data_IF_966891062754
#
_entry.id   IF_966891062754
#
_cell.length_a   1.000
_cell.length_b   1.000
_cell.length_c   1.000
_cell.angle_alpha   90.00
_cell.angle_beta   90.00
_cell.angle_gamma   90.00
#
_symmetry.space_group_name_H-M   'P 1'
#
loop_
_entity.id
_entity.type
_entity.pdbx_description
1 polymer ?
2 branched ?
3 non-polymer ?
4 non-polymer ?
5 non-polymer ?
6 water ?
#
# COMPACT_ATOMS: atom_id res chain seq x y z
N UNK A 31 21.09 -19.40 -7.86
CA UNK A 31 21.18 -18.62 -9.14
C UNK A 31 21.48 -17.13 -8.91
N UNK A 32 22.12 -16.53 -9.91
CA UNK A 32 22.55 -15.13 -9.86
C UNK A 32 22.18 -14.47 -11.20
N UNK A 33 20.88 -14.52 -11.52
CA UNK A 33 20.38 -14.03 -12.81
C UNK A 33 19.98 -12.55 -12.83
N UNK A 34 19.81 -11.93 -11.66
CA UNK A 34 19.28 -10.57 -11.58
C UNK A 34 17.80 -10.46 -11.93
N UNK A 35 17.05 -11.54 -11.65
CA UNK A 35 15.60 -11.60 -11.87
C UNK A 35 14.83 -12.02 -10.62
N UNK A 36 15.54 -12.40 -9.56
CA UNK A 36 14.94 -12.91 -8.33
C UNK A 36 14.12 -11.85 -7.62
N UNK A 37 13.12 -12.29 -6.87
CA UNK A 37 12.33 -11.40 -6.03
C UNK A 37 13.19 -10.79 -4.94
N UNK A 38 12.87 -9.55 -4.60
CA UNK A 38 13.49 -8.90 -3.47
C UNK A 38 12.54 -8.83 -2.27
N UNK A 39 12.97 -9.38 -1.14
CA UNK A 39 12.13 -9.51 0.03
C UNK A 39 12.29 -8.36 1.04
N UNK A 40 12.92 -7.28 0.58
CA UNK A 40 12.94 -6.01 1.31
C UNK A 40 12.22 -4.92 0.51
N UNK A 41 11.42 -5.35 -0.45
CA UNK A 41 10.62 -4.46 -1.31
C UNK A 41 9.16 -4.82 -1.14
N UNK A 42 8.39 -3.85 -0.65
CA UNK A 42 7.01 -4.02 -0.21
C UNK A 42 6.10 -3.23 -1.11
N UNK A 43 5.14 -3.87 -1.75
CA UNK A 43 4.28 -3.18 -2.70
C UNK A 43 2.84 -3.16 -2.18
N UNK A 44 2.31 -1.97 -1.94
CA UNK A 44 1.00 -1.83 -1.33
C UNK A 44 -0.12 -2.28 -2.27
N UNK A 45 -0.91 -3.23 -1.79
CA UNK A 45 -1.89 -3.95 -2.57
C UNK A 45 -3.27 -3.78 -1.97
N UNK A 46 -4.26 -3.51 -2.81
CA UNK A 46 -5.64 -3.28 -2.40
C UNK A 46 -6.50 -4.42 -2.95
N UNK A 47 -7.35 -4.96 -2.09
CA UNK A 47 -8.17 -6.11 -2.39
C UNK A 47 -9.66 -5.82 -2.36
N UNK A 48 -10.03 -4.57 -2.61
CA UNK A 48 -11.40 -4.10 -2.43
C UNK A 48 -12.20 -4.00 -3.73
N UNK A 49 -11.67 -4.50 -4.84
CA UNK A 49 -12.35 -4.43 -6.12
C UNK A 49 -13.30 -5.60 -6.28
N UNK A 50 -14.45 -5.35 -6.90
CA UNK A 50 -15.38 -6.41 -7.17
C UNK A 50 -15.83 -6.43 -8.61
N UNK A 51 -16.71 -7.39 -8.85
CA UNK A 51 -17.58 -7.39 -10.01
C UNK A 51 -19.02 -7.76 -9.59
N UNK A 52 -20.01 -7.37 -10.40
CA UNK A 52 -21.38 -7.79 -10.14
C UNK A 52 -21.46 -9.31 -10.05
N UNK A 53 -20.76 -10.01 -10.94
CA UNK A 53 -20.88 -11.47 -11.01
C UNK A 53 -20.36 -12.18 -9.76
N UNK A 54 -19.21 -11.73 -9.24
CA UNK A 54 -18.60 -12.37 -8.10
C UNK A 54 -18.96 -11.81 -6.75
N UNK A 55 -19.18 -10.51 -6.70
CA UNK A 55 -19.30 -9.78 -5.45
C UNK A 55 -20.67 -9.15 -5.28
N UNK A 56 -21.46 -9.13 -6.35
CA UNK A 56 -22.81 -8.61 -6.30
C UNK A 56 -22.88 -7.16 -6.76
N UNK A 57 -21.68 -6.62 -7.09
CA UNK A 57 -21.49 -5.16 -7.49
C UNK A 57 -20.02 -5.01 -7.93
N UNK A 58 -19.78 -4.26 -9.00
CA UNK A 58 -18.46 -3.69 -9.38
C UNK A 58 -17.93 -2.75 -8.27
N UNK A 59 -17.66 -3.40 -7.13
CA UNK A 59 -17.20 -2.70 -5.94
C UNK A 59 -15.91 -1.92 -6.22
N UNK A 60 -15.88 -0.67 -5.73
CA UNK A 60 -14.77 0.25 -5.88
C UNK A 60 -14.61 0.85 -7.27
N UNK A 61 -14.91 0.07 -8.32
CA UNK A 61 -14.95 0.68 -9.65
C UNK A 61 -16.03 1.77 -9.70
N UNK A 62 -17.13 1.53 -8.99
CA UNK A 62 -18.12 2.53 -8.62
C UNK A 62 -17.69 3.19 -7.34
N UNK A 63 -17.84 4.52 -7.25
CA UNK A 63 -17.34 5.26 -6.11
C UNK A 63 -18.02 6.62 -5.98
N UNK A 64 -18.29 7.04 -4.76
CA UNK A 64 -18.78 8.40 -4.54
C UNK A 64 -17.74 9.45 -4.95
N UNK A 65 -18.21 10.59 -5.44
CA UNK A 65 -17.35 11.75 -5.68
C UNK A 65 -17.34 12.60 -4.42
N UNK A 66 -16.17 12.99 -3.96
CA UNK A 66 -16.04 13.75 -2.72
C UNK A 66 -16.41 15.20 -2.90
N UNK A 67 -17.18 15.76 -1.94
CA UNK A 67 -17.40 17.20 -1.95
C UNK A 67 -16.08 17.94 -1.69
N UNK A 68 -16.01 19.16 -2.19
CA UNK A 68 -14.89 20.04 -1.97
C UNK A 68 -14.94 20.52 -0.52
N UNK A 69 -13.92 20.19 0.30
CA UNK A 69 -13.97 20.65 1.69
C UNK A 69 -14.03 22.18 1.87
N UNK A 70 -13.63 22.92 0.84
CA UNK A 70 -13.72 24.38 0.83
C UNK A 70 -14.84 24.91 -0.07
N UNK A 71 -15.80 24.05 -0.41
CA UNK A 71 -16.85 24.37 -1.39
C UNK A 71 -18.18 24.75 -0.79
N UNK A 72 -18.25 24.79 0.54
CA UNK A 72 -19.47 25.19 1.23
C UNK A 72 -20.50 24.09 1.35
N UNK A 73 -21.62 24.41 1.98
CA UNK A 73 -22.66 23.44 2.25
C UNK A 73 -23.52 23.21 1.01
N UNK A 74 -24.26 22.11 1.01
CA UNK A 74 -25.25 21.83 -0.03
C UNK A 74 -24.69 21.30 -1.33
N UNK A 75 -23.49 20.76 -1.32
CA UNK A 75 -22.94 20.19 -2.52
C UNK A 75 -23.61 18.85 -2.85
N UNK A 76 -23.79 18.58 -4.14
CA UNK A 76 -24.31 17.31 -4.62
C UNK A 76 -23.33 16.73 -5.64
N UNK A 77 -22.20 16.21 -5.16
CA UNK A 77 -21.11 15.86 -6.07
C UNK A 77 -21.38 14.66 -6.99
N UNK A 78 -22.30 13.79 -6.59
CA UNK A 78 -22.67 12.65 -7.42
C UNK A 78 -21.76 11.45 -7.20
N UNK A 79 -21.88 10.48 -8.10
CA UNK A 79 -21.15 9.23 -7.99
C UNK A 79 -20.67 8.82 -9.36
N UNK A 80 -19.60 8.05 -9.34
CA UNK A 80 -19.11 7.35 -10.52
C UNK A 80 -19.72 5.98 -10.50
N UNK A 81 -20.42 5.59 -11.56
CA UNK A 81 -21.26 4.39 -11.48
C UNK A 81 -20.52 3.06 -11.64
N UNK A 82 -19.25 3.08 -12.04
CA UNK A 82 -18.50 1.85 -12.22
C UNK A 82 -18.99 1.02 -13.38
N UNK A 83 -19.50 1.69 -14.40
CA UNK A 83 -19.83 1.06 -15.65
C UNK A 83 -18.54 0.83 -16.44
N UNK A 84 -18.62 0.13 -17.56
CA UNK A 84 -17.46 -0.06 -18.41
C UNK A 84 -16.88 1.32 -18.80
N UNK A 85 -17.77 2.26 -19.09
CA UNK A 85 -17.37 3.55 -19.61
C UNK A 85 -16.83 4.48 -18.53
N UNK A 86 -17.31 4.33 -17.30
CA UNK A 86 -17.06 5.30 -16.25
C UNK A 86 -16.71 4.62 -14.92
N UNK A 87 -15.40 4.51 -14.69
CA UNK A 87 -14.85 3.91 -13.47
C UNK A 87 -14.14 4.96 -12.63
N UNK A 88 -13.90 4.62 -11.37
CA UNK A 88 -13.36 5.54 -10.40
C UNK A 88 -11.83 5.60 -10.42
N UNK A 89 -11.30 5.96 -11.58
CA UNK A 89 -9.89 6.14 -11.78
C UNK A 89 -9.71 7.09 -12.94
N UNK A 90 -8.58 7.79 -12.93
CA UNK A 90 -8.18 8.58 -14.08
C UNK A 90 -7.49 7.71 -15.15
N UNK A 91 -7.13 6.47 -14.79
CA UNK A 91 -6.53 5.46 -15.67
C UNK A 91 -7.51 4.31 -15.85
N UNK A 92 -7.14 3.36 -16.70
CA UNK A 92 -8.03 2.24 -17.00
C UNK A 92 -7.24 0.94 -16.96
N UNK A 93 -7.64 -0.03 -16.11
CA UNK A 93 -6.86 -1.27 -15.99
C UNK A 93 -6.85 -2.12 -17.23
N UNK A 94 -5.68 -2.67 -17.54
CA UNK A 94 -5.56 -3.69 -18.58
C UNK A 94 -6.50 -4.86 -18.32
N UNK A 95 -6.67 -5.24 -17.06
CA UNK A 95 -7.51 -6.36 -16.67
C UNK A 95 -8.98 -6.03 -16.56
N UNK A 96 -9.36 -4.78 -16.83
CA UNK A 96 -10.75 -4.37 -16.75
C UNK A 96 -11.23 -4.22 -15.31
N UNK A 97 -12.55 -4.20 -15.16
CA UNK A 97 -13.20 -4.06 -13.87
C UNK A 97 -13.18 -5.41 -13.14
N UNK A 98 -12.02 -5.73 -12.61
CA UNK A 98 -11.79 -7.04 -12.05
C UNK A 98 -12.24 -7.20 -10.60
N UNK A 99 -12.43 -8.45 -10.20
CA UNK A 99 -12.64 -8.81 -8.81
C UNK A 99 -11.33 -9.22 -8.13
N UNK A 100 -11.11 -8.67 -6.95
CA UNK A 100 -10.01 -9.08 -6.09
C UNK A 100 -10.18 -10.47 -5.54
N UNK A 101 -11.36 -11.07 -5.73
CA UNK A 101 -11.62 -12.44 -5.31
C UNK A 101 -11.57 -13.45 -6.46
N UNK A 102 -11.23 -13.00 -7.66
CA UNK A 102 -11.21 -13.85 -8.85
C UNK A 102 -9.87 -14.57 -8.86
N UNK A 103 -9.86 -15.88 -8.61
CA UNK A 103 -8.53 -16.51 -8.56
C UNK A 103 -7.70 -16.37 -9.87
N UNK A 104 -8.34 -16.15 -11.03
CA UNK A 104 -7.62 -16.01 -12.24
C UNK A 104 -6.92 -14.59 -12.30
N UNK A 105 -7.58 -13.59 -11.74
CA UNK A 105 -6.97 -12.26 -11.59
C UNK A 105 -5.79 -12.36 -10.62
N UNK A 106 -5.99 -13.05 -9.50
CA UNK A 106 -4.93 -13.17 -8.52
C UNK A 106 -3.67 -13.83 -9.12
N UNK A 107 -3.85 -14.86 -9.93
CA UNK A 107 -2.71 -15.48 -10.58
C UNK A 107 -1.95 -14.48 -11.47
N UNK A 108 -2.69 -13.69 -12.24
CA UNK A 108 -2.09 -12.67 -13.08
C UNK A 108 -1.36 -11.62 -12.26
N UNK A 109 -1.97 -11.18 -11.16
CA UNK A 109 -1.31 -10.22 -10.28
C UNK A 109 0.00 -10.79 -9.75
N UNK A 110 0.03 -12.05 -9.33
CA UNK A 110 1.27 -12.60 -8.79
C UNK A 110 2.35 -12.68 -9.89
N UNK A 111 1.95 -13.00 -11.13
CA UNK A 111 2.90 -12.97 -12.23
C UNK A 111 3.42 -11.54 -12.45
N UNK A 112 2.58 -10.53 -12.22
CA UNK A 112 3.02 -9.14 -12.32
C UNK A 112 4.02 -8.79 -11.22
N UNK A 113 3.78 -9.27 -10.00
CA UNK A 113 4.75 -9.10 -8.91
C UNK A 113 6.09 -9.73 -9.29
N UNK A 114 6.07 -10.92 -9.91
CA UNK A 114 7.30 -11.57 -10.31
C UNK A 114 8.02 -10.72 -11.36
N UNK A 115 7.29 -10.17 -12.31
CA UNK A 115 7.88 -9.28 -13.32
C UNK A 115 8.52 -8.05 -12.67
N UNK A 116 7.87 -7.52 -11.66
CA UNK A 116 8.36 -6.33 -10.96
C UNK A 116 9.49 -6.62 -9.97
N UNK A 117 9.69 -7.89 -9.63
CA UNK A 117 10.67 -8.34 -8.64
C UNK A 117 10.32 -7.93 -7.22
N UNK A 118 9.06 -7.61 -6.96
CA UNK A 118 8.60 -7.15 -5.67
C UNK A 118 8.21 -8.37 -4.84
N UNK A 119 9.03 -8.73 -3.86
CA UNK A 119 8.82 -9.96 -3.12
C UNK A 119 7.77 -9.93 -2.03
N UNK A 120 7.34 -8.75 -1.60
CA UNK A 120 6.36 -8.67 -0.52
C UNK A 120 5.15 -7.85 -0.97
N UNK A 121 3.99 -8.48 -0.87
CA UNK A 121 2.69 -7.88 -1.09
C UNK A 121 2.19 -7.39 0.26
N UNK A 122 2.04 -6.08 0.38
CA UNK A 122 1.62 -5.45 1.62
C UNK A 122 0.12 -5.18 1.52
N UNK A 123 -0.65 -6.11 2.05
CA UNK A 123 -2.08 -6.19 1.84
C UNK A 123 -2.84 -5.25 2.74
N UNK A 124 -3.62 -4.36 2.14
CA UNK A 124 -4.44 -3.45 2.91
C UNK A 124 -5.44 -4.27 3.73
N UNK A 125 -5.60 -3.93 4.99
CA UNK A 125 -6.45 -4.67 5.89
C UNK A 125 -7.34 -3.70 6.63
N UNK A 126 -8.65 -3.90 6.44
CA UNK A 126 -9.70 -3.00 6.81
C UNK A 126 -10.50 -3.49 8.05
N UNK A 127 -10.22 -4.70 8.53
CA UNK A 127 -10.97 -5.25 9.65
C UNK A 127 -12.48 -5.33 9.35
N UNK A 128 -12.82 -5.88 8.20
CA UNK A 128 -14.20 -5.99 7.78
C UNK A 128 -15.00 -7.00 8.62
N UNK A 129 -14.31 -8.01 9.14
CA UNK A 129 -14.94 -9.07 9.94
C UNK A 129 -16.08 -9.75 9.18
N UNK A 130 -15.82 -10.09 7.93
CA UNK A 130 -16.80 -10.83 7.19
C UNK A 130 -16.15 -11.94 6.41
N UNK A 131 -16.98 -12.88 6.04
CA UNK A 131 -16.50 -14.08 5.42
C UNK A 131 -15.84 -13.79 4.07
N UNK A 132 -16.29 -12.76 3.36
CA UNK A 132 -15.71 -12.49 2.04
C UNK A 132 -14.24 -12.00 2.19
N UNK A 133 -13.96 -11.22 3.24
CA UNK A 133 -12.58 -10.79 3.59
C UNK A 133 -11.72 -11.98 3.90
N UNK A 134 -12.23 -12.86 4.75
CA UNK A 134 -11.48 -14.03 5.14
C UNK A 134 -11.14 -14.87 3.91
N UNK A 135 -12.12 -15.05 3.01
CA UNK A 135 -11.88 -15.83 1.80
C UNK A 135 -10.79 -15.19 0.95
N UNK A 136 -10.92 -13.89 0.74
CA UNK A 136 -10.00 -13.16 -0.11
C UNK A 136 -8.56 -13.24 0.44
N UNK A 137 -8.38 -13.07 1.74
CA UNK A 137 -7.04 -13.14 2.30
C UNK A 137 -6.42 -14.52 2.04
N UNK A 138 -7.20 -15.57 2.25
CA UNK A 138 -6.71 -16.90 1.97
C UNK A 138 -6.34 -17.11 0.51
N UNK A 139 -7.18 -16.61 -0.38
CA UNK A 139 -6.89 -16.72 -1.81
C UNK A 139 -5.59 -16.01 -2.18
N UNK A 140 -5.39 -14.83 -1.61
CA UNK A 140 -4.19 -14.04 -1.89
C UNK A 140 -2.94 -14.75 -1.35
N UNK A 141 -2.99 -15.25 -0.13
CA UNK A 141 -1.87 -16.01 0.41
C UNK A 141 -1.53 -17.21 -0.46
N UNK A 142 -2.56 -17.97 -0.84
CA UNK A 142 -2.32 -19.15 -1.66
C UNK A 142 -1.70 -18.81 -3.01
N UNK A 143 -2.23 -17.76 -3.66
CA UNK A 143 -1.73 -17.37 -4.97
C UNK A 143 -0.30 -16.85 -4.86
N UNK A 144 -0.04 -16.05 -3.84
CA UNK A 144 1.30 -15.54 -3.62
C UNK A 144 2.30 -16.68 -3.45
N UNK A 145 1.95 -17.68 -2.67
CA UNK A 145 2.90 -18.74 -2.36
C UNK A 145 3.33 -19.49 -3.61
N UNK A 146 2.42 -19.62 -4.58
CA UNK A 146 2.77 -20.33 -5.81
C UNK A 146 3.93 -19.68 -6.56
N UNK A 147 4.13 -18.37 -6.34
CA UNK A 147 5.17 -17.60 -6.98
C UNK A 147 6.28 -17.17 -6.02
N UNK A 148 6.27 -17.73 -4.80
CA UNK A 148 7.27 -17.40 -3.77
C UNK A 148 7.17 -15.95 -3.26
N UNK A 149 6.02 -15.33 -3.49
CA UNK A 149 5.76 -14.00 -2.94
C UNK A 149 5.31 -14.13 -1.51
N UNK A 150 5.70 -13.16 -0.69
CA UNK A 150 5.28 -13.10 0.71
C UNK A 150 4.22 -12.03 0.90
N UNK A 151 3.46 -12.16 1.97
CA UNK A 151 2.38 -11.25 2.29
C UNK A 151 2.57 -10.73 3.70
N UNK A 152 2.47 -9.41 3.85
CA UNK A 152 2.33 -8.78 5.15
C UNK A 152 1.11 -7.91 5.12
N UNK A 153 0.70 -7.40 6.28
CA UNK A 153 -0.52 -6.62 6.39
C UNK A 153 -0.24 -5.14 6.65
N UNK A 154 -1.03 -4.32 5.95
CA UNK A 154 -1.06 -2.87 6.08
C UNK A 154 -2.32 -2.54 6.86
N UNK A 155 -2.15 -2.28 8.16
CA UNK A 155 -3.27 -2.12 9.08
C UNK A 155 -3.82 -0.69 8.98
N UNK A 156 -5.02 -0.61 8.42
CA UNK A 156 -5.69 0.64 8.17
C UNK A 156 -6.46 1.12 9.40
N UNK A 157 -6.92 2.38 9.40
CA UNK A 157 -7.68 2.94 10.55
C UNK A 157 -9.20 2.67 10.59
N UNK A 158 -9.64 1.65 11.32
CA UNK A 158 -10.96 1.11 11.32
C UNK A 158 -11.67 1.69 12.53
N UNK A 159 -13.01 1.56 12.58
CA UNK A 159 -13.76 2.21 13.65
C UNK A 159 -13.29 1.79 15.03
N UNK A 160 -13.05 2.79 15.88
CA UNK A 160 -12.62 2.60 17.26
C UNK A 160 -11.26 1.89 17.39
N UNK A 161 -10.44 1.91 16.34
CA UNK A 161 -9.11 1.34 16.44
C UNK A 161 -8.39 1.94 17.64
N UNK A 162 -7.78 1.07 18.44
CA UNK A 162 -7.03 1.47 19.63
C UNK A 162 -6.03 0.36 19.90
N UNK A 163 -5.13 0.55 20.86
CA UNK A 163 -4.06 -0.44 21.00
C UNK A 163 -4.55 -1.79 21.49
N UNK A 164 -5.67 -1.81 22.21
CA UNK A 164 -6.20 -3.08 22.71
C UNK A 164 -6.80 -3.93 21.57
N UNK A 165 -7.70 -3.36 20.78
CA UNK A 165 -8.21 -4.12 19.66
C UNK A 165 -7.16 -4.31 18.56
N UNK A 166 -6.17 -3.43 18.46
CA UNK A 166 -5.11 -3.70 17.53
C UNK A 166 -4.31 -4.93 17.99
N UNK A 167 -4.03 -5.04 19.28
CA UNK A 167 -3.36 -6.25 19.76
C UNK A 167 -4.18 -7.48 19.44
N UNK A 168 -5.48 -7.41 19.71
CA UNK A 168 -6.32 -8.58 19.46
C UNK A 168 -6.32 -8.95 17.99
N UNK A 169 -6.30 -7.95 17.11
CA UNK A 169 -6.27 -8.21 15.68
C UNK A 169 -4.92 -8.72 15.19
N UNK A 170 -3.83 -8.24 15.78
CA UNK A 170 -2.50 -8.79 15.48
C UNK A 170 -2.44 -10.26 15.92
N UNK A 171 -2.94 -10.59 17.11
CA UNK A 171 -3.04 -11.96 17.56
C UNK A 171 -3.84 -12.80 16.58
N UNK A 172 -4.98 -12.28 16.14
CA UNK A 172 -5.83 -13.00 15.22
C UNK A 172 -5.12 -13.25 13.89
N UNK A 173 -4.48 -12.23 13.34
CA UNK A 173 -3.80 -12.40 12.06
C UNK A 173 -2.64 -13.38 12.15
N UNK A 174 -1.85 -13.31 13.21
CA UNK A 174 -0.73 -14.22 13.38
C UNK A 174 -1.25 -15.64 13.64
N UNK A 175 -2.31 -15.79 14.42
CA UNK A 175 -2.87 -17.12 14.68
C UNK A 175 -3.47 -17.73 13.42
N UNK A 176 -4.21 -16.94 12.65
CA UNK A 176 -4.88 -17.45 11.46
C UNK A 176 -3.92 -17.72 10.32
N UNK A 177 -2.95 -16.82 10.14
CA UNK A 177 -2.13 -16.83 8.91
C UNK A 177 -0.66 -17.06 9.12
N UNK A 178 -0.20 -17.03 10.37
CA UNK A 178 1.22 -17.08 10.66
C UNK A 178 1.91 -18.34 10.21
N UNK A 179 1.17 -19.44 10.06
CA UNK A 179 1.77 -20.69 9.60
C UNK A 179 1.60 -20.88 8.09
N UNK A 180 0.97 -19.93 7.42
CA UNK A 180 0.88 -20.03 5.98
C UNK A 180 2.27 -19.78 5.41
N UNK A 181 2.69 -20.59 4.43
CA UNK A 181 4.05 -20.43 3.90
C UNK A 181 4.34 -19.09 3.24
N UNK A 182 3.31 -18.35 2.84
CA UNK A 182 3.51 -17.02 2.27
C UNK A 182 3.56 -15.91 3.31
N UNK A 183 3.28 -16.19 4.57
CA UNK A 183 3.27 -15.13 5.58
C UNK A 183 4.68 -14.58 5.76
N UNK A 184 4.84 -13.27 5.62
CA UNK A 184 6.14 -12.65 5.67
C UNK A 184 6.77 -12.64 7.07
N UNK A 185 8.05 -12.94 7.17
CA UNK A 185 8.82 -12.68 8.37
C UNK A 185 10.17 -12.10 7.97
N UNK A 186 10.66 -11.19 8.81
CA UNK A 186 12.00 -10.61 8.68
C UNK A 186 12.76 -11.01 9.93
N UNK A 187 13.84 -11.77 9.76
CA UNK A 187 14.62 -12.28 10.88
C UNK A 187 13.70 -12.88 11.96
N UNK A 188 12.69 -13.63 11.52
CA UNK A 188 11.79 -14.34 12.42
C UNK A 188 10.55 -13.60 12.90
N UNK A 189 10.44 -12.31 12.57
CA UNK A 189 9.31 -11.51 13.03
C UNK A 189 8.38 -11.16 11.90
N UNK A 190 7.06 -11.24 12.15
CA UNK A 190 6.11 -10.60 11.24
C UNK A 190 6.37 -9.11 11.16
N UNK A 191 5.85 -8.46 10.12
CA UNK A 191 5.97 -7.01 9.94
C UNK A 191 4.60 -6.45 9.60
N UNK A 192 4.22 -5.37 10.28
CA UNK A 192 2.99 -4.65 9.97
C UNK A 192 3.30 -3.19 9.68
N UNK A 193 2.67 -2.65 8.64
CA UNK A 193 2.63 -1.21 8.42
C UNK A 193 1.37 -0.68 9.09
N UNK A 194 1.47 0.43 9.80
CA UNK A 194 0.32 1.01 10.49
C UNK A 194 0.02 2.39 9.95
N UNK A 195 -1.06 2.47 9.17
CA UNK A 195 -1.45 3.72 8.57
C UNK A 195 -2.08 4.63 9.62
N UNK A 196 -1.76 5.94 9.58
CA UNK A 196 -2.33 6.91 10.52
C UNK A 196 -2.01 6.56 11.96
N UNK A 197 -0.82 6.02 12.19
CA UNK A 197 -0.39 5.70 13.54
C UNK A 197 -0.34 6.93 14.44
N UNK A 198 -0.09 8.11 13.86
CA UNK A 198 0.06 9.32 14.63
C UNK A 198 -1.27 9.75 15.25
N UNK A 199 -2.37 9.14 14.85
CA UNK A 199 -3.67 9.41 15.47
C UNK A 199 -3.90 8.71 16.79
N UNK A 200 -2.96 7.86 17.20
CA UNK A 200 -2.99 7.23 18.49
C UNK A 200 -1.81 7.79 19.28
N UNK A 201 -2.10 8.21 20.52
CA UNK A 201 -1.10 8.82 21.38
C UNK A 201 0.05 7.89 21.67
N UNK A 202 1.27 8.44 21.79
CA UNK A 202 2.39 7.58 22.18
C UNK A 202 2.20 6.87 23.52
N UNK A 203 1.50 7.51 24.46
CA UNK A 203 1.26 6.85 25.74
C UNK A 203 0.43 5.58 25.56
N UNK A 204 -0.44 5.57 24.56
CA UNK A 204 -1.17 4.33 24.23
C UNK A 204 -0.27 3.33 23.51
N UNK A 205 0.46 3.78 22.49
CA UNK A 205 1.38 2.87 21.79
C UNK A 205 2.37 2.20 22.74
N UNK A 206 2.87 2.93 23.72
CA UNK A 206 3.87 2.41 24.65
C UNK A 206 3.35 1.15 25.33
N UNK A 207 2.03 1.11 25.60
CA UNK A 207 1.45 -0.03 26.28
C UNK A 207 1.56 -1.31 25.46
N UNK A 208 1.54 -1.15 24.14
CA UNK A 208 1.62 -2.26 23.21
C UNK A 208 3.05 -2.58 22.78
N UNK A 209 3.89 -1.53 22.65
CA UNK A 209 5.16 -1.65 21.94
C UNK A 209 6.40 -1.46 22.80
N UNK A 210 6.29 -0.92 24.00
CA UNK A 210 7.44 -0.96 24.90
C UNK A 210 7.57 -2.38 25.46
N UNK A 211 8.81 -2.84 25.69
CA UNK A 211 8.96 -4.15 26.34
C UNK A 211 8.31 -4.22 27.71
N UNK A 212 8.13 -3.07 28.36
CA UNK A 212 7.46 -3.01 29.65
C UNK A 212 5.99 -2.63 29.59
N UNK A 213 5.43 -2.47 28.40
CA UNK A 213 4.05 -2.01 28.27
C UNK A 213 3.03 -2.96 28.86
N UNK A 214 1.96 -2.39 29.37
CA UNK A 214 0.96 -3.21 30.05
C UNK A 214 0.31 -4.27 29.21
N UNK A 215 0.26 -4.10 27.88
CA UNK A 215 -0.23 -5.17 26.97
C UNK A 215 0.80 -5.45 25.88
N UNK A 216 2.06 -5.51 26.28
CA UNK A 216 3.13 -5.59 25.30
C UNK A 216 3.00 -6.81 24.41
N UNK A 217 3.44 -6.65 23.16
CA UNK A 217 3.73 -7.78 22.30
C UNK A 217 5.19 -8.18 22.33
N UNK A 218 6.06 -7.36 22.91
CA UNK A 218 7.48 -7.66 22.89
C UNK A 218 7.74 -8.92 23.70
N UNK A 219 8.60 -9.80 23.15
CA UNK A 219 8.98 -11.06 23.78
C UNK A 219 7.84 -12.07 23.89
N UNK A 220 6.74 -11.82 23.22
CA UNK A 220 5.60 -12.73 23.17
C UNK A 220 5.57 -13.46 21.84
N UNK A 221 4.67 -14.42 21.74
CA UNK A 221 4.43 -15.11 20.47
C UNK A 221 3.93 -14.18 19.35
N UNK A 222 3.50 -12.97 19.72
CA UNK A 222 2.86 -12.05 18.78
C UNK A 222 3.72 -10.83 18.52
N UNK A 223 5.01 -10.89 18.87
CA UNK A 223 5.91 -9.80 18.57
C UNK A 223 6.01 -9.63 17.07
N UNK A 224 6.28 -8.40 16.64
CA UNK A 224 6.31 -8.05 15.24
C UNK A 224 7.09 -6.76 15.07
N UNK A 225 7.61 -6.54 13.86
CA UNK A 225 8.13 -5.24 13.48
C UNK A 225 6.96 -4.33 13.15
N UNK A 226 6.85 -3.22 13.87
CA UNK A 226 5.75 -2.30 13.72
C UNK A 226 6.29 -1.03 13.07
N UNK A 227 5.79 -0.76 11.87
CA UNK A 227 6.29 0.32 11.02
C UNK A 227 5.22 1.40 10.93
N UNK A 228 5.43 2.51 11.62
CA UNK A 228 4.45 3.58 11.71
C UNK A 228 4.58 4.59 10.58
N UNK A 229 3.52 5.35 10.34
CA UNK A 229 3.48 6.31 9.27
C UNK A 229 4.05 7.65 9.74
N UNK A 230 5.25 7.98 9.28
CA UNK A 230 5.85 9.29 9.51
C UNK A 230 5.23 10.28 8.57
N UNK A 231 4.50 11.25 9.12
CA UNK A 231 3.84 12.29 8.33
C UNK A 231 4.63 13.60 8.36
N UNK A 232 4.60 14.27 9.50
CA UNK A 232 4.96 15.69 9.57
C UNK A 232 6.42 15.92 9.97
N UNK A 233 6.71 17.04 10.61
CA UNK A 233 8.11 17.45 10.77
C UNK A 233 8.85 16.63 11.82
N UNK A 234 10.19 16.60 11.73
CA UNK A 234 10.97 15.85 12.72
C UNK A 234 10.74 16.29 14.16
N UNK A 235 10.47 17.58 14.37
CA UNK A 235 10.21 18.09 15.72
C UNK A 235 9.12 17.28 16.41
N UNK A 236 8.12 16.87 15.63
CA UNK A 236 6.99 16.11 16.10
C UNK A 236 7.22 14.60 15.96
N UNK A 237 7.74 14.18 14.82
CA UNK A 237 7.79 12.75 14.51
C UNK A 237 8.90 12.02 15.25
N UNK A 238 10.05 12.66 15.49
CA UNK A 238 11.13 11.98 16.19
C UNK A 238 10.70 11.53 17.60
N UNK A 239 10.19 12.46 18.44
CA UNK A 239 9.80 11.99 19.77
C UNK A 239 8.63 11.03 19.72
N UNK A 240 7.72 11.21 18.76
CA UNK A 240 6.61 10.31 18.63
C UNK A 240 7.09 8.87 18.38
N UNK A 241 7.95 8.69 17.40
CA UNK A 241 8.43 7.34 17.06
C UNK A 241 9.17 6.72 18.23
N UNK A 242 10.02 7.49 18.91
CA UNK A 242 10.74 6.98 20.07
C UNK A 242 9.80 6.62 21.22
N UNK A 243 8.92 7.55 21.59
CA UNK A 243 8.05 7.38 22.74
C UNK A 243 6.99 6.31 22.52
N UNK A 244 6.59 6.10 21.27
CA UNK A 244 5.62 5.07 20.93
C UNK A 244 6.25 3.69 20.73
N UNK A 245 7.58 3.63 20.65
CA UNK A 245 8.32 2.38 20.53
C UNK A 245 8.06 1.64 19.20
N UNK A 246 7.82 2.41 18.15
CA UNK A 246 7.80 1.80 16.81
C UNK A 246 9.17 1.25 16.44
N UNK A 247 9.18 0.17 15.67
CA UNK A 247 10.42 -0.38 15.16
C UNK A 247 10.95 0.36 13.94
N UNK A 248 10.09 1.11 13.27
CA UNK A 248 10.48 1.82 12.08
C UNK A 248 9.35 2.66 11.59
N UNK A 249 9.52 3.21 10.39
CA UNK A 249 8.54 4.11 9.82
C UNK A 249 8.61 4.10 8.31
N UNK A 250 7.44 4.39 7.71
CA UNK A 250 7.26 4.52 6.28
C UNK A 250 6.52 5.82 6.02
N UNK A 251 6.38 6.18 4.74
CA UNK A 251 5.85 7.50 4.40
C UNK A 251 4.57 7.47 3.57
N UNK A 252 4.30 6.35 2.93
CA UNK A 252 3.14 6.04 2.08
C UNK A 252 2.96 6.90 0.83
N UNK A 253 2.79 8.22 0.97
CA UNK A 253 2.22 8.99 -0.11
C UNK A 253 3.10 8.98 -1.35
N UNK A 254 2.49 8.70 -2.49
CA UNK A 254 3.20 8.70 -3.75
C UNK A 254 3.46 10.09 -4.28
N UNK A 255 2.70 11.08 -3.81
CA UNK A 255 2.77 12.47 -4.27
C UNK A 255 3.86 13.21 -3.50
N UNK A 256 4.94 13.55 -4.18
CA UNK A 256 6.04 14.22 -3.52
C UNK A 256 5.56 15.54 -2.92
N UNK A 257 6.01 15.82 -1.70
CA UNK A 257 5.67 17.07 -1.03
C UNK A 257 4.32 17.11 -0.39
N UNK A 258 3.55 16.03 -0.45
CA UNK A 258 2.24 16.00 0.23
C UNK A 258 2.41 16.15 1.74
N UNK A 259 3.45 15.52 2.28
CA UNK A 259 3.84 15.66 3.66
C UNK A 259 5.35 15.85 3.71
N UNK A 260 5.86 16.24 4.88
CA UNK A 260 7.28 16.24 5.09
C UNK A 260 7.88 14.87 4.76
N UNK A 261 7.25 13.80 5.27
CA UNK A 261 7.77 12.46 5.05
C UNK A 261 7.83 12.04 3.60
N UNK A 262 6.88 12.53 2.79
CA UNK A 262 6.84 12.19 1.37
C UNK A 262 7.56 13.21 0.50
N UNK A 263 8.48 13.98 1.10
CA UNK A 263 9.32 14.91 0.37
C UNK A 263 10.71 14.27 0.30
N UNK A 264 11.10 13.71 -0.87
CA UNK A 264 12.31 12.88 -0.90
C UNK A 264 13.63 13.54 -0.52
N UNK A 265 13.72 14.87 -0.64
CA UNK A 265 14.92 15.56 -0.19
C UNK A 265 15.14 15.44 1.33
N UNK A 266 14.11 15.01 2.07
CA UNK A 266 14.27 14.77 3.51
C UNK A 266 14.77 13.37 3.83
N UNK A 267 14.86 12.49 2.83
CA UNK A 267 15.11 11.09 3.12
C UNK A 267 16.51 10.80 3.63
N UNK A 268 17.54 11.48 3.14
CA UNK A 268 18.87 11.27 3.71
C UNK A 268 18.89 11.54 5.22
N UNK A 269 18.29 12.64 5.63
CA UNK A 269 18.23 13.04 7.04
C UNK A 269 17.39 12.10 7.88
N UNK A 270 16.27 11.67 7.30
CA UNK A 270 15.40 10.72 7.98
C UNK A 270 16.10 9.38 8.19
N UNK A 271 16.88 8.93 7.20
CA UNK A 271 17.64 7.70 7.31
C UNK A 271 18.76 7.82 8.36
N UNK A 272 19.44 8.95 8.38
CA UNK A 272 20.49 9.18 9.38
C UNK A 272 19.90 9.06 10.78
N UNK A 273 18.76 9.69 11.01
CA UNK A 273 18.10 9.63 12.31
C UNK A 273 17.66 8.19 12.64
N UNK A 274 17.09 7.50 11.66
CA UNK A 274 16.69 6.13 11.86
C UNK A 274 17.87 5.25 12.30
N UNK A 275 18.99 5.36 11.59
CA UNK A 275 20.18 4.60 11.90
C UNK A 275 20.68 4.91 13.31
N UNK A 276 20.70 6.19 13.66
CA UNK A 276 21.17 6.63 14.98
C UNK A 276 20.31 6.07 16.13
N UNK A 277 19.04 5.79 15.83
CA UNK A 277 18.07 5.40 16.84
C UNK A 277 17.55 4.00 16.70
N UNK A 278 18.21 3.19 15.87
CA UNK A 278 17.90 1.79 15.74
C UNK A 278 16.53 1.52 15.13
N UNK A 279 16.09 2.40 14.23
CA UNK A 279 14.79 2.27 13.58
C UNK A 279 14.97 1.93 12.11
N UNK A 280 13.97 1.24 11.56
CA UNK A 280 13.98 0.83 10.16
C UNK A 280 13.15 1.81 9.34
N UNK A 281 13.78 2.54 8.45
CA UNK A 281 13.10 3.48 7.56
C UNK A 281 12.81 2.78 6.23
N UNK A 282 11.53 2.77 5.85
CA UNK A 282 11.05 2.14 4.63
C UNK A 282 10.33 3.24 3.80
N UNK A 283 11.08 4.10 3.12
CA UNK A 283 10.44 5.17 2.35
C UNK A 283 9.52 4.58 1.30
N UNK A 284 8.47 5.31 0.98
CA UNK A 284 7.51 4.88 -0.03
C UNK A 284 7.71 5.68 -1.31
N UNK A 285 7.82 4.97 -2.43
CA UNK A 285 8.02 5.55 -3.74
C UNK A 285 6.83 5.20 -4.62
N UNK A 286 6.48 6.09 -5.54
CA UNK A 286 5.43 5.79 -6.48
C UNK A 286 5.62 6.48 -7.81
N UNK A 287 4.81 6.09 -8.80
CA UNK A 287 5.07 6.51 -10.16
C UNK A 287 4.38 7.82 -10.57
N UNK A 288 3.50 8.34 -9.72
CA UNK A 288 2.73 9.53 -9.97
C UNK A 288 1.54 9.55 -9.04
N UNK A 289 0.70 10.56 -9.19
CA UNK A 289 -0.51 10.68 -8.38
C UNK A 289 -1.54 11.50 -9.15
N UNK A 290 -2.77 11.01 -9.20
CA UNK A 290 -3.90 11.83 -9.66
C UNK A 290 -5.20 11.16 -9.24
N UNK A 291 -6.01 11.90 -8.48
CA UNK A 291 -7.26 11.37 -7.92
C UNK A 291 -8.47 12.21 -8.27
N UNK A 292 -8.39 13.00 -9.35
CA UNK A 292 -9.40 13.99 -9.62
C UNK A 292 -10.73 13.42 -10.15
N UNK A 293 -10.78 12.16 -10.56
CA UNK A 293 -12.08 11.56 -10.84
C UNK A 293 -12.94 11.50 -9.59
N UNK A 294 -12.35 11.12 -8.46
CA UNK A 294 -13.07 11.08 -7.22
C UNK A 294 -12.97 12.35 -6.38
N UNK A 295 -11.97 13.19 -6.63
CA UNK A 295 -11.79 14.48 -5.93
C UNK A 295 -11.50 15.57 -6.94
N UNK A 296 -12.52 16.08 -7.64
CA UNK A 296 -12.24 16.97 -8.77
C UNK A 296 -11.52 18.26 -8.40
N UNK A 297 -11.66 18.63 -7.13
CA UNK A 297 -11.08 19.83 -6.54
C UNK A 297 -9.63 19.64 -6.03
N UNK A 298 -9.08 18.43 -6.18
CA UNK A 298 -7.78 18.10 -5.57
C UNK A 298 -6.60 18.13 -6.57
N UNK A 299 -6.71 18.96 -7.59
CA UNK A 299 -5.71 19.03 -8.62
C UNK A 299 -4.32 19.41 -8.16
N UNK A 300 -4.18 20.11 -7.05
CA UNK A 300 -2.86 20.52 -6.59
C UNK A 300 -1.94 19.35 -6.24
N UNK A 301 -2.53 18.19 -5.95
CA UNK A 301 -1.76 17.01 -5.58
C UNK A 301 -1.35 16.17 -6.81
N UNK A 302 -1.78 16.56 -8.00
CA UNK A 302 -1.40 15.82 -9.19
C UNK A 302 0.12 15.85 -9.34
N UNK A 303 0.69 14.67 -9.61
CA UNK A 303 2.10 14.53 -9.96
C UNK A 303 2.15 13.74 -11.25
N UNK A 304 2.63 14.37 -12.30
CA UNK A 304 2.66 13.78 -13.64
C UNK A 304 3.72 12.70 -13.77
N UNK A 305 3.39 11.65 -14.51
CA UNK A 305 4.29 10.51 -14.64
C UNK A 305 5.49 10.76 -15.56
N UNK A 306 5.34 11.63 -16.53
CA UNK A 306 6.40 11.97 -17.51
C UNK A 306 7.13 10.74 -18.04
N UNK A 307 6.38 9.78 -18.55
CA UNK A 307 6.96 8.58 -19.21
C UNK A 307 7.93 7.83 -18.31
N UNK A 308 7.71 7.91 -17.01
CA UNK A 308 8.51 7.19 -16.03
C UNK A 308 9.53 8.02 -15.30
N UNK A 309 9.76 9.27 -15.72
CA UNK A 309 10.81 10.06 -15.10
C UNK A 309 10.49 10.38 -13.65
N UNK A 310 9.23 10.59 -13.31
CA UNK A 310 8.86 10.83 -11.91
C UNK A 310 9.21 9.63 -11.04
N UNK A 311 8.83 8.45 -11.51
CA UNK A 311 9.09 7.23 -10.75
C UNK A 311 10.59 7.05 -10.57
N UNK A 312 11.34 7.24 -11.65
CA UNK A 312 12.80 7.11 -11.60
C UNK A 312 13.39 8.05 -10.56
N UNK A 313 12.95 9.31 -10.57
CA UNK A 313 13.53 10.26 -9.63
C UNK A 313 13.25 9.85 -8.19
N UNK A 314 12.03 9.40 -7.90
CA UNK A 314 11.66 9.07 -6.54
C UNK A 314 12.38 7.81 -6.07
N UNK A 315 12.44 6.80 -6.92
CA UNK A 315 13.13 5.55 -6.57
C UNK A 315 14.62 5.82 -6.36
N UNK A 316 15.22 6.65 -7.20
CA UNK A 316 16.65 6.97 -7.04
C UNK A 316 16.89 7.63 -5.68
N UNK A 317 16.02 8.55 -5.27
CA UNK A 317 16.20 9.21 -3.97
C UNK A 317 16.13 8.21 -2.82
N UNK A 318 15.22 7.23 -2.90
CA UNK A 318 15.17 6.21 -1.86
C UNK A 318 16.46 5.43 -1.78
N UNK A 319 16.95 4.98 -2.93
CA UNK A 319 18.17 4.19 -2.96
C UNK A 319 19.35 5.01 -2.45
N UNK A 320 19.45 6.25 -2.90
CA UNK A 320 20.57 7.14 -2.51
C UNK A 320 20.56 7.45 -1.03
N UNK A 321 19.39 7.39 -0.39
CA UNK A 321 19.33 7.63 1.03
C UNK A 321 19.96 6.50 1.83
N UNK A 322 20.17 5.34 1.22
CA UNK A 322 20.92 4.26 1.86
C UNK A 322 20.05 3.39 2.75
N UNK A 323 18.75 3.37 2.48
CA UNK A 323 17.81 2.57 3.27
C UNK A 323 17.94 1.09 2.99
N UNK A 324 17.44 0.29 3.92
CA UNK A 324 17.50 -1.17 3.86
C UNK A 324 16.25 -1.83 3.26
N UNK A 325 15.21 -1.06 3.03
CA UNK A 325 13.92 -1.56 2.55
C UNK A 325 13.21 -0.39 1.91
N UNK A 326 12.40 -0.70 0.91
CA UNK A 326 11.62 0.29 0.17
C UNK A 326 10.20 -0.20 0.00
N UNK A 327 9.25 0.72 0.11
CA UNK A 327 7.86 0.38 -0.15
C UNK A 327 7.40 1.15 -1.40
N UNK A 328 6.42 0.55 -2.09
CA UNK A 328 5.93 1.08 -3.38
C UNK A 328 4.45 1.34 -3.25
N UNK A 329 4.09 2.61 -3.47
CA UNK A 329 2.71 3.08 -3.48
C UNK A 329 2.38 3.42 -4.91
N UNK A 330 1.70 2.52 -5.65
CA UNK A 330 1.02 1.32 -5.15
C UNK A 330 1.01 0.28 -6.26
N UNK A 331 0.64 -0.94 -5.92
CA UNK A 331 0.34 -1.90 -6.98
C UNK A 331 -0.91 -1.43 -7.76
N UNK A 332 -1.99 -1.13 -7.02
CA UNK A 332 -3.29 -1.03 -7.62
C UNK A 332 -4.24 -0.14 -6.84
N UNK A 333 -3.78 1.02 -6.36
CA UNK A 333 -4.69 2.04 -5.85
C UNK A 333 -5.10 2.91 -7.05
N UNK A 334 -6.08 2.40 -7.78
CA UNK A 334 -6.52 3.03 -9.03
C UNK A 334 -7.18 4.38 -8.77
N UNK A 335 -7.77 4.58 -7.60
CA UNK A 335 -8.39 5.88 -7.32
C UNK A 335 -7.34 6.97 -7.18
N UNK A 336 -6.18 6.62 -6.62
CA UNK A 336 -5.04 7.50 -6.38
C UNK A 336 -4.27 7.80 -7.64
N UNK A 337 -4.38 6.92 -8.64
CA UNK A 337 -3.55 7.06 -9.82
C UNK A 337 -2.08 6.79 -9.53
N UNK A 338 -1.79 6.03 -8.48
CA UNK A 338 -0.44 5.69 -8.10
C UNK A 338 -0.03 4.28 -8.55
N UNK A 339 -0.91 3.57 -9.26
CA UNK A 339 -0.71 2.16 -9.54
C UNK A 339 0.45 1.91 -10.51
N UNK A 340 1.18 0.82 -10.28
CA UNK A 340 2.11 0.28 -11.25
C UNK A 340 1.46 -0.83 -12.09
N UNK A 341 0.29 -1.33 -11.67
CA UNK A 341 -0.40 -2.36 -12.43
C UNK A 341 -0.65 -1.85 -13.86
N UNK A 342 -0.55 -2.75 -14.86
CA UNK A 342 -0.78 -2.31 -16.23
C UNK A 342 -2.11 -1.63 -16.48
N UNK A 343 -2.03 -0.52 -17.21
CA UNK A 343 -3.15 0.31 -17.65
C UNK A 343 -3.09 0.42 -19.16
N UNK A 344 -4.24 0.61 -19.79
CA UNK A 344 -4.34 0.69 -21.24
C UNK A 344 -5.03 1.97 -21.67
N UNK A 345 -4.75 2.43 -22.90
CA UNK A 345 -5.48 3.55 -23.45
C UNK A 345 -6.96 3.23 -23.53
N UNK A 346 -7.81 4.19 -23.19
CA UNK A 346 -9.25 4.00 -23.32
C UNK A 346 -9.94 5.33 -23.38
N UNK A 347 -10.81 5.46 -24.37
CA UNK A 347 -11.69 6.59 -24.49
C UNK A 347 -13.08 6.03 -24.63
N UNK A 348 -13.93 6.43 -23.70
CA UNK A 348 -15.32 6.00 -23.74
C UNK A 348 -16.16 7.24 -24.01
N UNK A 349 -17.46 7.01 -24.18
CA UNK A 349 -18.40 8.11 -24.32
C UNK A 349 -18.45 9.00 -23.06
N UNK A 350 -17.97 8.49 -21.92
CA UNK A 350 -18.08 9.22 -20.65
C UNK A 350 -16.78 9.91 -20.19
N UNK A 351 -15.63 9.41 -20.62
CA UNK A 351 -14.35 9.93 -20.09
C UNK A 351 -13.22 9.49 -21.00
N UNK A 352 -12.24 10.39 -21.17
CA UNK A 352 -11.02 10.03 -21.85
C UNK A 352 -9.96 9.77 -20.78
N UNK A 353 -9.55 8.52 -20.63
CA UNK A 353 -8.64 8.14 -19.55
C UNK A 353 -7.20 8.53 -19.89
N UNK A 354 -6.42 8.78 -18.85
CA UNK A 354 -4.98 8.82 -18.98
C UNK A 354 -4.47 7.41 -19.24
N UNK A 355 -3.24 7.31 -19.71
CA UNK A 355 -2.61 6.02 -19.98
C UNK A 355 -1.11 6.17 -19.86
N UNK A 356 -0.37 5.10 -20.17
CA UNK A 356 1.07 5.14 -19.94
C UNK A 356 1.85 5.73 -21.12
N UNK A 357 1.14 6.34 -22.08
CA UNK A 357 1.69 7.41 -22.94
C UNK A 357 2.60 6.79 -23.93
N UNK A 358 3.88 7.17 -23.91
CA UNK A 358 4.80 6.55 -24.81
C UNK A 358 5.29 5.21 -24.34
N UNK A 359 4.95 4.84 -23.11
CA UNK A 359 5.36 3.56 -22.56
C UNK A 359 4.27 2.52 -22.74
N UNK A 360 4.68 1.25 -22.78
CA UNK A 360 3.74 0.12 -22.87
C UNK A 360 3.02 -0.17 -21.54
N UNK A 361 1.93 -0.94 -21.59
CA UNK A 361 1.15 -1.13 -20.36
C UNK A 361 1.93 -1.71 -19.19
N UNK A 362 2.90 -2.58 -19.45
CA UNK A 362 3.69 -3.19 -18.40
C UNK A 362 4.96 -2.43 -18.03
N UNK A 363 5.10 -1.20 -18.53
CA UNK A 363 6.34 -0.45 -18.30
C UNK A 363 6.65 -0.26 -16.83
N UNK A 364 5.65 0.05 -16.01
CA UNK A 364 5.94 0.32 -14.60
C UNK A 364 6.30 -0.96 -13.85
N UNK A 365 5.84 -2.13 -14.33
CA UNK A 365 6.33 -3.38 -13.75
C UNK A 365 7.80 -3.59 -14.10
N UNK A 366 8.15 -3.45 -15.38
CA UNK A 366 9.54 -3.69 -15.76
C UNK A 366 10.46 -2.60 -15.22
N UNK A 367 9.96 -1.38 -15.06
CA UNK A 367 10.79 -0.32 -14.50
C UNK A 367 11.01 -0.54 -13.00
N UNK A 368 9.99 -1.08 -12.33
CA UNK A 368 10.19 -1.50 -10.94
C UNK A 368 11.30 -2.54 -10.84
N UNK A 369 11.31 -3.51 -11.74
CA UNK A 369 12.36 -4.52 -11.72
C UNK A 369 13.74 -3.90 -11.90
N UNK A 370 13.85 -2.92 -12.77
CA UNK A 370 15.10 -2.16 -12.97
C UNK A 370 15.57 -1.56 -11.67
N UNK A 371 14.65 -0.87 -10.97
CA UNK A 371 15.02 -0.21 -9.71
C UNK A 371 15.31 -1.20 -8.58
N UNK A 372 14.58 -2.31 -8.53
CA UNK A 372 14.89 -3.35 -7.57
C UNK A 372 16.33 -3.84 -7.78
N UNK A 373 16.75 -3.99 -9.04
CA UNK A 373 18.14 -4.38 -9.31
C UNK A 373 19.14 -3.36 -8.81
N UNK A 374 18.86 -2.07 -9.03
CA UNK A 374 19.73 -1.02 -8.53
C UNK A 374 19.78 -1.00 -7.02
N UNK A 375 18.64 -1.21 -6.40
CA UNK A 375 18.55 -1.29 -4.94
C UNK A 375 19.40 -2.42 -4.41
N UNK A 376 19.30 -3.59 -5.04
CA UNK A 376 20.04 -4.77 -4.60
C UNK A 376 21.54 -4.57 -4.76
N UNK A 377 21.93 -3.84 -5.81
CA UNK A 377 23.33 -3.58 -6.05
C UNK A 377 23.95 -2.77 -4.91
N UNK A 378 23.20 -1.86 -4.29
CA UNK A 378 23.77 -1.10 -3.17
C UNK A 378 23.37 -1.56 -1.75
N UNK A 379 22.70 -2.71 -1.64
CA UNK A 379 22.30 -3.24 -0.33
C UNK A 379 23.54 -3.66 0.44
X LIG B 1 -5.63 6.14 0.35
X LIG B 1 -6.90 5.33 0.46
X LIG B 1 -7.35 5.27 1.92
X LIG B 1 -6.23 4.62 2.76
X LIG B 1 -4.89 5.32 2.50
X LIG B 1 -3.77 4.49 3.05
X LIG B 1 -6.57 4.04 -0.04
X LIG B 1 -8.56 4.57 1.99
X LIG B 1 -6.54 4.66 4.14
X LIG B 1 -4.59 5.55 1.13
X LIG B 1 -3.70 3.14 2.59
X LIG B 2 -9.47 5.03 3.00
X LIG B 2 -10.73 4.16 2.99
X LIG B 2 -11.56 4.39 1.72
X LIG B 2 -11.88 5.88 1.62
X LIG B 2 -10.57 6.68 1.66
X LIG B 2 -10.80 8.18 1.61
X LIG B 2 -11.50 4.45 4.15
X LIG B 2 -12.75 3.66 1.84
X LIG B 2 -12.57 6.11 0.42
X LIG B 2 -9.82 6.38 2.84
X LIG B 2 -9.54 8.83 1.50
X LIG C 1 -5.70 10.89 -0.21
X LIG C 1 -6.20 9.69 0.29
X LIG C 1 -5.41 8.55 0.34
X LIG C 1 -1.69 10.89 -1.59
X LIG C 1 -2.43 12.09 -1.64
X LIG C 1 -3.76 12.15 -1.23
X LIG C 1 -0.47 10.79 -1.97
X LIG C 1 -2.28 9.74 -1.10
X LIG C 1 -4.58 13.41 -1.31
X LIG C 1 -4.38 10.94 -0.67
X LIG C 1 -3.57 9.73 -0.62
X LIG C 1 -4.10 8.56 -0.11
X LIG C 1 -5.98 7.44 0.86
X LIG D 1 -8.79 7.36 -2.38
X LIG D 1 -9.18 6.21 -2.47
X LIG D 1 -9.44 8.26 -1.77
X LIG D 1 -7.52 7.75 -3.00
X LIG E 1 3.13 -10.84 8.16
X LIG E 1 4.40 -10.20 8.24
X LIG E 1 2.10 -10.12 9.02
X LIG E 1 1.91 -8.77 8.59
X LIG F 1 13.10 -5.16 6.10
X LIG F 1 12.16 -4.71 6.82
X LIG F 1 14.30 -5.17 6.40
X LIG F 1 12.76 -5.73 4.80
X LIG G 1 10.17 14.09 -13.12
X LIG G 1 9.79 14.06 -14.30
X LIG G 1 11.38 14.16 -12.75
X LIG G 1 9.13 14.07 -12.11
#
# INVERSE_FOLDING_TARGET
>A
MMIFFLSLSLESCSKEDDNNPSNSENNGGNNNLGTELDYDTFCFYYDWYGSEAIDGQYRHWAHAIAPDPNGGSGQNPGTIPGTQESIASNFYPQLGRYSSSDPNILTKHMDMFVMARTGVLALTWWNEQDETEAKRIGLILDAADKKKIKVCFHLEPYPSRNVQNLRENIVKLITRYGNHPAFYRKDGKPLFFIYDSYLIEPSEWEKLLSPGGSITIRNTAYDALMIGLWTSSPTVQRPFILNAHFDGFYTYFAATGFTYGSTPTNWVSMQKWAKENGKIFIPSVGPGYIDTRIRPWNGSVIRTRTDGQYYDAMYRKAIEAGVSAISITSFNQWHEGSQIEPAVPYTSSEFTYLDYENREPDYYLTRTAYWVGKFRESKQ
>B hetero
1 MAN C1 C2 C3 C4 C5 C6 O2 O3 O4 O5 O6
2 MAN C1 C2 C3 C4 C5 C6 O2 O3 O4 O5 O6
>C hetero
1 4MU C5 C6 C7 C2 C3 C4 O2 O1 CM4 C4A C8A C8 O1'
>D hetero
1 ACT C O OXT CH3
>E hetero
1 EDO C1 O1 C2 O2
>F hetero
1 ACT C O OXT CH3
>G hetero
1 ACT C O OXT CH3
#
